data_IF_571444726585
#
_entry.id   IF_571444726585
#
_cell.length_a   1.000
_cell.length_b   1.000
_cell.length_c   1.000
_cell.angle_alpha   90.00
_cell.angle_beta   90.00
_cell.angle_gamma   90.00
#
_symmetry.space_group_name_H-M   'P 1'
#
loop_
_entity.id
_entity.type
_entity.pdbx_description
1 polymer ?
#
# COMPACT_ATOMS: atom_id res chain seq x y z
N UNK A 1 12.46 45.71 -16.41
CA UNK A 1 13.91 44.48 -16.48
C UNK A 1 14.37 44.54 -15.03
N UNK A 2 14.48 43.69 -13.99
CA UNK A 2 15.06 43.51 -12.73
C UNK A 2 16.73 43.32 -12.77
N UNK A 3 17.62 43.02 -11.71
CA UNK A 3 18.55 43.76 -11.75
C UNK A 3 19.79 42.09 -11.98
N UNK A 4 19.10 41.35 -12.25
CA UNK A 4 19.56 39.48 -12.07
C UNK A 4 18.90 38.89 -13.83
N UNK A 5 17.59 39.61 -14.48
CA UNK A 5 17.45 38.92 -15.69
C UNK A 5 18.89 38.23 -16.54
N UNK A 6 18.98 37.28 -17.44
CA UNK A 6 19.39 36.99 -18.10
C UNK A 6 21.07 36.80 -17.61
N UNK A 7 21.50 36.75 -16.28
CA UNK A 7 22.21 36.35 -15.97
C UNK A 7 22.82 34.87 -16.29
N UNK A 8 24.29 34.89 -16.18
CA UNK A 8 25.46 33.43 -15.93
C UNK A 8 25.66 33.75 -15.07
N UNK A 9 25.10 32.30 -13.95
CA UNK A 9 25.62 32.03 -12.66
C UNK A 9 26.01 30.42 -12.46
N UNK A 10 25.90 30.01 -13.71
CA UNK A 10 26.36 28.67 -13.66
C UNK A 10 27.68 28.17 -12.54
N UNK A 11 27.26 27.18 -11.30
CA UNK A 11 28.03 26.45 -10.55
C UNK A 11 28.31 27.81 -9.20
N UNK A 12 27.84 28.64 -9.01
CA UNK A 12 27.62 29.83 -8.38
C UNK A 12 27.02 29.02 -7.17
N UNK A 13 27.62 29.42 -5.99
CA UNK A 13 27.18 29.87 -4.76
C UNK A 13 26.02 30.92 -4.03
N UNK A 14 24.79 30.79 -4.85
CA UNK A 14 24.28 32.13 -4.35
C UNK A 14 23.37 31.62 -3.26
N UNK A 15 23.30 31.17 -2.20
CA UNK A 15 22.63 30.77 -1.38
C UNK A 15 22.02 31.75 -0.06
N UNK A 16 22.80 32.83 -0.31
CA UNK A 16 22.87 34.11 0.36
C UNK A 16 22.19 35.16 -0.85
N UNK A 17 21.71 34.96 -1.96
CA UNK A 17 20.57 35.80 -2.44
C UNK A 17 19.50 36.03 -1.62
N UNK A 18 18.94 34.70 -1.62
CA UNK A 18 17.87 34.36 -0.90
C UNK A 18 17.49 35.00 0.41
N UNK A 19 18.76 34.89 1.40
CA UNK A 19 18.84 34.78 2.66
C UNK A 19 18.27 36.79 2.96
N UNK A 20 19.14 37.77 2.18
CA UNK A 20 18.33 39.08 2.67
C UNK A 20 17.36 39.67 2.15
N UNK A 21 16.39 38.99 1.26
CA UNK A 21 15.22 39.67 0.88
C UNK A 21 14.39 40.00 2.29
N UNK A 22 14.16 41.45 2.02
CA UNK A 22 12.48 42.35 2.70
C UNK A 22 11.87 41.51 2.34
N UNK A 23 10.43 41.19 3.28
CA UNK A 23 8.94 41.31 2.65
C UNK A 23 8.89 42.22 2.58
N UNK A 24 7.33 42.53 1.58
CA UNK A 24 6.79 44.04 1.70
C UNK A 24 5.32 43.68 2.59
N UNK A 25 5.14 44.64 2.68
CA UNK A 25 3.68 45.29 3.56
C UNK A 25 2.37 43.79 3.57
N UNK A 26 2.60 43.54 2.62
CA UNK A 26 1.62 42.09 1.89
C UNK A 26 2.44 40.75 2.42
N UNK A 27 3.42 40.89 2.55
CA UNK A 27 4.18 39.46 2.80
C UNK A 27 4.79 38.81 1.70
N UNK A 28 4.79 39.70 0.45
CA UNK A 28 5.73 39.20 -0.56
C UNK A 28 6.87 39.51 -0.68
N UNK A 29 7.82 38.48 -2.05
CA UNK A 29 9.12 38.71 -1.99
C UNK A 29 9.43 39.37 -3.60
N UNK A 30 8.60 40.35 -3.92
CA UNK A 30 8.72 40.56 -5.79
C UNK A 30 9.75 40.84 -6.01
N UNK A 31 11.17 40.56 -5.90
CA UNK A 31 12.35 41.39 -5.91
C UNK A 31 13.66 40.09 -6.53
N UNK A 32 13.40 38.99 -6.46
CA UNK A 32 14.46 38.40 -7.48
C UNK A 32 13.71 38.12 -8.48
N UNK A 33 14.69 38.69 -10.15
CA UNK A 33 14.29 38.41 -10.85
C UNK A 33 15.05 37.90 -12.01
N UNK A 34 15.25 36.56 -12.04
CA UNK A 34 16.52 35.51 -12.36
C UNK A 34 15.39 35.19 -14.12
N UNK A 35 15.11 35.74 -14.62
CA UNK A 35 13.91 35.49 -15.86
C UNK A 35 15.30 35.16 -17.00
N UNK A 36 14.96 33.88 -17.45
CA UNK A 36 16.11 33.55 -18.59
C UNK A 36 17.52 33.18 -17.99
N UNK A 37 17.32 33.27 -16.79
CA UNK A 37 19.19 33.23 -16.06
C UNK A 37 20.04 31.89 -15.84
N UNK A 38 20.89 31.97 -16.35
CA UNK A 38 21.79 29.87 -16.04
C UNK A 38 22.15 29.89 -15.11
N UNK A 39 21.19 29.27 -14.29
CA UNK A 39 21.92 28.42 -13.11
C UNK A 39 22.30 27.13 -12.76
N UNK A 40 22.85 26.92 -14.09
CA UNK A 40 22.95 25.24 -14.18
C UNK A 40 24.02 25.12 -13.20
N UNK A 41 23.84 23.78 -12.33
CA UNK A 41 24.94 23.41 -11.00
C UNK A 41 24.90 24.52 -9.89
N UNK A 42 24.04 25.36 -10.00
CA UNK A 42 24.16 26.44 -8.81
C UNK A 42 23.40 25.59 -7.34
N UNK A 43 24.52 26.19 -6.30
CA UNK A 43 23.92 25.76 -4.97
C UNK A 43 23.30 26.88 -4.50
N UNK A 44 21.85 26.12 -4.31
CA UNK A 44 20.50 26.76 -3.96
C UNK A 44 20.15 26.15 -2.65
N UNK A 45 20.34 24.94 -2.55
CA UNK A 45 20.05 24.15 -0.88
C UNK A 45 19.09 25.05 0.01
N UNK A 46 18.23 24.86 0.76
CA UNK A 46 17.22 26.08 1.47
C UNK A 46 17.09 27.49 1.54
N UNK A 47 17.02 27.80 0.00
CA UNK A 47 16.78 28.91 -0.25
C UNK A 47 15.28 29.45 -0.40
N UNK A 48 15.09 30.62 -0.08
CA UNK A 48 13.35 31.17 0.01
C UNK A 48 13.73 31.83 -1.29
N UNK A 49 13.25 31.14 -2.18
CA UNK A 49 12.93 31.87 -3.84
C UNK A 49 11.04 32.36 -3.95
N UNK A 50 10.62 32.06 -2.46
CA UNK A 50 9.51 32.06 -3.15
C UNK A 50 9.17 33.70 -3.78
N UNK A 51 7.61 33.76 -4.95
CA UNK A 51 7.52 34.80 -5.33
C UNK A 51 8.58 35.63 -6.27
N UNK A 52 10.05 34.76 -6.71
CA UNK A 52 10.71 34.70 -7.36
C UNK A 52 10.12 34.25 -8.71
N UNK A 53 10.79 35.61 -10.26
CA UNK A 53 10.42 35.47 -11.23
C UNK A 53 11.67 34.60 -12.09
N UNK A 54 11.05 33.42 -12.29
CA UNK A 54 12.35 32.52 -12.90
C UNK A 54 11.64 32.02 -14.16
N UNK A 55 10.96 32.97 -14.88
CA UNK A 55 10.41 32.25 -16.23
C UNK A 55 11.66 31.93 -16.95
N UNK A 56 11.53 30.91 -18.04
CA UNK A 56 12.42 30.46 -19.18
C UNK A 56 14.00 30.22 -18.20
N UNK A 57 14.38 30.08 -16.90
CA UNK A 57 15.76 29.72 -16.24
C UNK A 57 15.64 28.21 -16.53
N UNK A 58 17.71 28.35 -16.48
CA UNK A 58 18.05 26.83 -16.66
C UNK A 58 18.50 26.49 -15.43
N UNK A 59 18.38 25.72 -14.50
CA UNK A 59 18.12 24.89 -13.29
C UNK A 59 18.74 23.53 -13.14
N UNK A 60 19.64 23.34 -14.87
CA UNK A 60 19.86 21.61 -14.95
C UNK A 60 21.13 22.15 -13.78
N UNK A 61 20.83 20.70 -13.12
CA UNK A 61 21.99 20.31 -12.29
C UNK A 61 22.32 21.25 -11.41
N UNK A 62 21.61 22.14 -10.70
CA UNK A 62 21.11 22.87 -9.81
C UNK A 62 20.99 22.38 -8.44
N UNK A 63 21.22 22.22 -7.43
CA UNK A 63 20.94 21.61 -6.12
C UNK A 63 19.93 22.42 -5.11
N UNK A 64 18.94 21.81 -5.28
CA UNK A 64 17.86 22.68 -4.64
C UNK A 64 17.61 21.76 -3.48
N UNK A 65 18.19 21.17 -2.73
CA UNK A 65 17.18 20.71 -1.43
C UNK A 65 16.94 21.20 -0.22
N UNK A 66 15.31 21.34 -0.13
CA UNK A 66 15.11 22.19 0.82
C UNK A 66 14.72 23.66 0.44
N UNK A 67 14.93 24.01 -0.49
CA UNK A 67 14.80 25.51 -1.23
C UNK A 67 12.98 25.45 -1.38
N UNK A 68 12.55 26.44 -1.30
CA UNK A 68 11.07 27.53 -0.71
C UNK A 68 10.88 28.38 -2.07
N UNK A 69 10.20 27.14 -3.21
CA UNK A 69 9.97 28.11 -4.55
C UNK A 69 7.89 28.62 -4.68
N UNK A 70 7.46 28.47 -3.47
CA UNK A 70 6.12 28.72 -3.45
C UNK A 70 5.85 30.07 -3.77
N UNK A 71 4.75 30.05 -4.66
CA UNK A 71 4.21 31.45 -5.71
C UNK A 71 5.32 32.16 -6.41
N UNK A 72 6.38 31.16 -6.74
CA UNK A 72 7.23 31.86 -7.85
C UNK A 72 7.00 31.21 -9.36
N UNK A 73 7.14 32.12 -10.04
CA UNK A 73 6.77 31.99 -11.85
C UNK A 73 8.12 31.30 -12.32
N UNK A 74 7.76 30.22 -12.97
CA UNK A 74 7.92 29.08 -13.39
C UNK A 74 7.99 28.55 -14.73
N UNK A 75 7.49 29.91 -15.04
CA UNK A 75 7.23 28.86 -16.67
C UNK A 75 8.09 28.83 -17.97
N UNK A 76 8.47 27.76 -18.21
CA UNK A 76 9.25 27.66 -19.31
C UNK A 76 10.79 27.06 -18.34
N UNK A 77 10.65 27.10 -17.25
CA UNK A 77 11.90 26.42 -16.20
C UNK A 77 12.72 25.24 -16.23
N UNK A 78 13.62 25.10 -16.77
CA UNK A 78 14.53 23.64 -17.22
C UNK A 78 14.62 23.21 -16.03
N UNK A 79 14.00 22.27 -15.46
CA UNK A 79 14.71 21.89 -13.90
C UNK A 79 15.55 20.56 -13.75
N UNK A 80 16.65 20.59 -12.71
CA UNK A 80 17.43 19.45 -12.61
C UNK A 80 16.35 18.03 -11.92
N UNK A 81 16.97 16.90 -12.64
CA UNK A 81 16.95 15.73 -12.11
C UNK A 81 15.88 15.75 -10.85
N UNK A 82 14.84 15.20 -10.89
CA UNK A 82 13.79 15.41 -9.88
C UNK A 82 14.47 15.34 -7.82
N UNK A 83 14.52 16.44 -7.65
CA UNK A 83 15.00 16.40 -5.98
C UNK A 83 14.85 16.11 -5.30
N UNK A 84 14.20 15.60 -4.11
CA UNK A 84 12.65 14.87 -3.23
C UNK A 84 12.60 15.97 -2.29
N UNK A 85 12.89 17.52 -2.21
CA UNK A 85 12.73 18.32 -1.07
C UNK A 85 12.28 19.41 -1.31
N UNK A 86 11.87 20.03 -2.78
CA UNK A 86 11.80 21.39 -3.21
C UNK A 86 10.14 21.31 -2.83
N UNK A 87 9.72 22.89 -2.42
CA UNK A 87 8.60 23.35 -1.89
C UNK A 87 8.04 24.20 -2.85
N UNK A 88 7.29 23.72 -3.81
CA UNK A 88 6.37 24.14 -4.57
C UNK A 88 4.68 24.47 -4.57
N UNK A 89 4.16 24.94 -5.41
CA UNK A 89 2.57 25.20 -4.88
C UNK A 89 1.92 24.09 -6.42
N UNK A 90 1.66 22.86 -6.20
CA UNK A 90 0.78 21.88 -6.70
C UNK A 90 0.62 22.23 -8.41
N UNK A 91 -0.29 23.21 -8.53
CA UNK A 91 -0.60 23.56 -9.90
C UNK A 91 0.54 24.08 -10.80
N UNK A 92 2.02 23.94 -10.17
CA UNK A 92 3.16 24.37 -11.23
C UNK A 92 3.88 23.16 -11.66
N UNK A 93 3.10 22.15 -11.36
CA UNK A 93 3.86 20.50 -12.08
C UNK A 93 3.27 20.73 -13.73
N UNK A 94 2.27 21.16 -14.01
CA UNK A 94 1.73 20.76 -15.42
C UNK A 94 2.26 21.58 -16.10
N UNK A 95 3.31 22.82 -15.80
CA UNK A 95 4.21 23.95 -16.80
C UNK A 95 5.05 24.12 -16.81
N UNK A 96 5.94 22.70 -16.15
CA UNK A 96 7.72 22.14 -16.15
C UNK A 96 7.49 21.41 -17.39
N UNK A 97 8.43 22.00 -18.23
CA UNK A 97 9.00 21.17 -19.07
C UNK A 97 10.08 20.82 -18.84
N UNK A 98 10.41 19.32 -19.21
CA UNK A 98 11.56 18.17 -19.06
C UNK A 98 12.35 18.23 -20.52
N UNK A 99 13.87 18.36 -20.09
CA UNK A 99 14.67 17.70 -21.23
C UNK A 99 14.53 16.92 -22.03
N UNK A 100 13.78 16.60 -23.32
CA UNK A 100 13.70 15.38 -24.05
C UNK A 100 14.75 14.69 -23.78
N UNK A 101 16.09 14.72 -24.30
CA UNK A 101 17.02 14.39 -24.20
C UNK A 101 17.36 12.99 -22.59
N UNK A 102 16.26 13.39 -21.78
CA UNK A 102 16.07 13.23 -20.77
C UNK A 102 15.07 11.53 -21.26
N UNK A 103 13.94 11.87 -21.48
CA UNK A 103 12.71 10.97 -21.90
C UNK A 103 13.07 9.75 -22.59
N UNK A 104 14.33 9.99 -23.49
CA UNK A 104 14.37 8.49 -24.38
C UNK A 104 15.44 7.61 -23.56
N UNK A 105 16.02 7.79 -22.40
CA UNK A 105 16.57 6.54 -21.49
C UNK A 105 16.11 6.01 -20.77
N UNK A 106 14.25 6.38 -19.95
CA UNK A 106 13.60 6.22 -19.01
C UNK A 106 12.46 5.80 -19.62
N UNK A 107 12.57 3.92 -19.44
CA UNK A 107 11.09 3.17 -19.37
C UNK A 107 10.61 2.99 -17.81
N UNK A 108 11.95 3.70 -16.91
CA UNK A 108 11.51 3.67 -15.24
C UNK A 108 11.72 4.52 -14.30
N UNK A 109 11.02 5.87 -15.36
CA UNK A 109 10.80 7.11 -13.98
C UNK A 109 9.60 7.49 -14.56
N UNK A 110 8.36 6.83 -15.05
CA UNK A 110 6.94 7.37 -14.99
C UNK A 110 6.30 6.41 -13.88
N UNK A 111 7.48 5.73 -13.12
CA UNK A 111 7.02 4.84 -11.81
C UNK A 111 7.41 5.23 -11.20
N UNK A 112 8.00 6.45 -11.29
CA UNK A 112 8.89 7.84 -10.34
C UNK A 112 7.77 9.14 -9.55
N UNK A 113 7.16 9.75 -10.50
CA UNK A 113 6.25 10.19 -9.96
C UNK A 113 5.06 9.56 -9.04
N UNK A 114 5.19 9.67 -8.40
CA UNK A 114 4.04 9.54 -7.38
C UNK A 114 2.68 8.87 -7.99
N UNK A 115 2.79 7.90 -8.33
CA UNK A 115 1.36 7.19 -9.04
C UNK A 115 -0.05 7.33 -7.95
N UNK A 116 -1.24 8.22 -8.81
CA UNK A 116 -1.54 8.67 -8.10
C UNK A 116 -2.54 7.78 -7.41
N UNK A 117 -2.67 7.45 -6.06
CA UNK A 117 -3.32 6.78 -5.30
C UNK A 117 -2.56 5.38 -5.04
N UNK A 118 -1.52 5.20 -5.13
CA UNK A 118 -0.65 3.81 -4.26
C UNK A 118 -1.24 4.61 -2.73
N UNK A 119 -1.46 3.31 -1.86
CA UNK A 119 -2.14 2.99 -0.45
C UNK A 119 -1.03 2.99 0.33
N UNK A 120 -0.77 3.21 1.75
CA UNK A 120 -0.24 2.33 2.54
C UNK A 120 -1.41 2.21 3.82
N UNK A 121 -1.23 0.74 4.45
CA UNK A 121 -2.00 0.47 5.72
C UNK A 121 -1.17 0.27 6.52
N UNK A 122 -1.42 1.18 7.84
CA UNK A 122 -0.58 1.46 9.10
C UNK A 122 -1.59 0.92 10.30
N UNK A 123 -1.00 0.44 10.85
CA UNK A 123 -2.01 -0.59 12.37
C UNK A 123 -1.07 -0.53 13.28
N UNK A 124 -2.09 0.59 14.38
CA UNK A 124 -1.57 0.33 16.18
C UNK A 124 -2.42 -0.51 16.54
N UNK A 125 -1.74 -1.34 17.21
CA UNK A 125 -2.03 -2.67 18.23
C UNK A 125 -1.37 -2.47 19.48
N UNK A 126 -2.18 -2.97 19.78
CA UNK A 126 -1.46 -3.49 21.78
C UNK A 126 -0.61 -4.67 21.50
N UNK A 127 0.31 -3.85 22.42
CA UNK A 127 1.88 -5.23 22.53
C UNK A 127 1.17 -6.11 23.85
N UNK A 128 0.45 -5.67 24.61
CA UNK A 128 -0.16 -6.60 26.04
C UNK A 128 -1.59 -6.21 26.06
N UNK A 129 -2.28 -7.66 26.21
CA UNK A 129 -3.33 -7.65 26.28
C UNK A 129 -3.91 -8.17 27.86
N UNK A 130 -4.61 -7.05 28.49
CA UNK A 130 -4.86 -8.03 29.66
C UNK A 130 -5.97 -8.95 29.86
N UNK A 131 -5.99 -10.11 30.06
CA UNK A 131 -7.10 -11.22 29.87
C UNK A 131 -8.38 -10.92 30.67
N UNK A 132 -9.15 -11.12 29.46
CA UNK A 132 -10.70 -11.06 29.65
C UNK A 132 -11.40 -9.47 29.61
N UNK A 133 -10.00 -8.82 28.79
CA UNK A 133 -10.34 -7.04 28.88
C UNK A 133 -10.64 -6.77 26.93
N UNK A 134 -11.17 -5.67 26.80
CA UNK A 134 -11.77 -5.27 25.33
C UNK A 134 -10.22 -4.45 25.55
N UNK A 135 -9.41 -4.60 24.33
CA UNK A 135 -8.92 -3.14 23.74
C UNK A 135 -8.95 -2.99 22.53
N UNK A 136 -8.48 -1.91 21.98
CA UNK A 136 -8.75 -1.45 20.86
C UNK A 136 -7.45 -1.82 19.66
N UNK A 137 -7.95 -1.52 18.23
CA UNK A 137 -6.91 -1.95 17.57
C UNK A 137 -7.50 -1.25 16.23
N UNK A 138 -6.41 -0.19 15.76
CA UNK A 138 -6.96 1.05 14.60
C UNK A 138 -5.62 0.19 13.95
N UNK A 139 -6.67 0.48 12.20
CA UNK A 139 -6.54 -0.33 10.97
C UNK A 139 -6.57 1.28 9.82
N UNK A 140 -5.24 1.88 9.75
CA UNK A 140 -5.65 3.29 8.36
C UNK A 140 -5.19 2.71 7.18
N UNK A 141 -6.03 2.90 6.30
CA UNK A 141 -5.47 3.20 4.97
C UNK A 141 -5.82 4.36 4.26
N UNK A 142 -4.22 5.03 4.06
CA UNK A 142 -4.29 6.21 3.80
C UNK A 142 -3.60 6.06 2.42
N UNK A 143 -3.02 7.50 1.26
CA UNK A 143 -2.26 7.62 0.43
C UNK A 143 -0.89 7.51 0.92
N UNK A 144 -0.07 6.82 0.09
CA UNK A 144 1.17 6.61 -0.04
C UNK A 144 2.22 7.73 -0.08
N UNK A 145 1.86 8.80 0.92
CA UNK A 145 1.84 10.60 1.01
C UNK A 145 2.74 10.60 1.86
N UNK A 146 3.80 11.78 1.75
CA UNK A 146 4.39 12.71 3.64
C UNK A 146 2.70 12.99 4.32
N UNK A 147 2.03 13.33 3.10
CA UNK A 147 0.86 14.07 3.90
C UNK A 147 0.20 13.44 4.74
N UNK A 148 -0.42 12.25 3.86
CA UNK A 148 -1.28 11.26 4.78
C UNK A 148 -1.01 10.56 5.70
N UNK A 149 0.74 10.40 5.48
CA UNK A 149 1.61 9.58 7.09
C UNK A 149 1.12 10.40 7.96
N UNK A 150 1.34 11.97 7.96
CA UNK A 150 1.40 12.67 8.65
C UNK A 150 0.08 12.79 9.78
N UNK A 151 -0.88 12.79 8.59
CA UNK A 151 -1.85 12.70 9.32
C UNK A 151 -2.92 11.52 10.07
N UNK A 152 -1.98 10.00 9.37
CA UNK A 152 -2.36 9.08 10.28
C UNK A 152 -1.29 8.94 11.62
N UNK A 153 -0.39 9.86 11.80
CA UNK A 153 0.06 9.94 13.24
C UNK A 153 -0.43 10.57 13.89
N UNK A 154 -1.38 11.93 13.35
CA UNK A 154 -2.12 12.55 14.29
C UNK A 154 -3.79 12.18 14.34
N UNK A 155 -3.64 11.26 13.73
CA UNK A 155 -5.56 10.87 14.13
C UNK A 155 -5.07 9.77 15.07
N UNK A 156 -4.20 9.01 14.60
CA UNK A 156 -3.74 7.86 15.72
C UNK A 156 -3.29 8.01 17.22
N UNK A 157 -2.57 9.05 17.31
CA UNK A 157 -2.24 9.97 18.41
C UNK A 157 -3.84 10.41 19.17
N UNK A 158 -4.51 11.26 18.41
CA UNK A 158 -5.74 11.55 19.03
C UNK A 158 -6.61 10.51 19.40
N UNK A 159 -6.99 9.42 18.81
CA UNK A 159 -7.72 8.10 18.89
C UNK A 159 -6.80 7.26 20.54
N UNK A 160 -5.76 7.44 20.51
CA UNK A 160 -5.36 6.59 21.67
C UNK A 160 -4.85 7.64 22.74
N UNK A 161 -4.78 8.75 22.56
CA UNK A 161 -4.50 9.79 23.75
C UNK A 161 -3.16 9.12 24.62
N UNK A 162 -3.26 8.91 25.99
CA UNK A 162 -2.28 8.84 26.37
C UNK A 162 -1.52 7.26 27.03
N UNK A 163 -2.20 6.71 26.24
CA UNK A 163 -2.03 5.08 25.62
C UNK A 163 -1.47 4.52 24.43
N UNK A 164 -0.73 5.50 23.39
CA UNK A 164 -0.07 5.28 22.74
C UNK A 164 1.21 4.49 22.82
N UNK A 165 2.09 4.90 23.99
CA UNK A 165 3.19 3.98 24.34
C UNK A 165 2.71 3.15 24.35
N UNK A 166 1.68 1.72 24.92
CA UNK A 166 1.25 0.87 24.70
C UNK A 166 1.08 0.30 23.43
N UNK A 167 1.22 0.75 22.19
CA UNK A 167 0.80 0.53 21.46
C UNK A 167 1.98 0.10 20.23
N UNK A 168 2.20 -1.22 19.32
CA UNK A 168 3.15 -1.02 18.45
C UNK A 168 2.46 -0.33 17.28
N UNK A 169 3.12 -0.01 16.10
CA UNK A 169 2.94 0.19 15.28
C UNK A 169 3.65 -0.34 13.81
N UNK A 170 2.71 -0.98 13.09
CA UNK A 170 3.05 -1.98 11.94
C UNK A 170 2.84 -1.27 10.22
N UNK A 171 3.62 -0.90 9.76
CA UNK A 171 3.25 0.17 8.27
C UNK A 171 3.56 -1.24 7.20
N UNK A 172 2.48 -1.14 6.19
CA UNK A 172 2.69 -1.71 4.52
C UNK A 172 2.64 -0.78 3.67
N UNK A 173 3.24 -0.55 3.29
CA UNK A 173 3.58 0.16 1.75
C UNK A 173 2.87 -0.36 0.66
N UNK A 174 2.10 -0.19 0.52
CA UNK A 174 1.34 -0.99 -1.37
C UNK A 174 1.64 0.11 -2.44
N UNK A 175 2.39 -0.95 -3.43
CA UNK A 175 2.44 -0.60 -4.98
C UNK A 175 1.26 -0.47 -5.49
N UNK A 176 -0.15 -0.49 -5.04
CA UNK A 176 -0.84 -0.59 -5.86
C UNK A 176 -2.12 0.79 -5.72
N UNK A 177 -2.61 0.95 -6.47
CA UNK A 177 -3.39 2.06 -6.41
C UNK A 177 -4.69 1.75 -6.18
N UNK A 178 -5.48 2.11 -5.12
CA UNK A 178 -6.73 2.00 -5.16
C UNK A 178 -7.65 3.36 -5.50
N UNK A 179 -8.22 3.02 -6.54
CA UNK A 179 -9.37 4.00 -6.89
C UNK A 179 -10.09 4.42 -6.33
N UNK A 180 -10.97 5.54 -6.14
CA UNK A 180 -11.83 6.02 -5.79
C UNK A 180 -12.77 5.79 -5.79
N UNK A 181 -13.87 4.69 -4.54
CA UNK A 181 -15.04 3.99 -4.87
C UNK A 181 -14.58 2.10 -4.64
N UNK A 182 -13.30 2.20 -4.72
CA UNK A 182 -13.06 0.49 -4.46
C UNK A 182 -13.63 0.09 -3.17
N UNK A 183 -13.82 -1.23 -3.27
CA UNK A 183 -14.40 -1.88 -2.07
C UNK A 183 -13.12 -2.81 -1.43
N UNK A 184 -12.69 -2.75 -0.11
CA UNK A 184 -11.80 -3.92 0.64
C UNK A 184 -12.49 -3.95 1.61
N UNK A 185 -11.98 -5.10 2.44
CA UNK A 185 -12.45 -5.84 3.21
C UNK A 185 -11.07 -6.18 4.31
N UNK A 186 -10.92 -5.05 5.53
CA UNK A 186 -9.85 -5.71 6.27
C UNK A 186 -10.45 -6.62 7.77
N UNK A 187 -9.52 -7.77 8.04
CA UNK A 187 -10.16 -8.92 8.48
C UNK A 187 -8.47 -9.45 9.34
N UNK A 188 -8.90 -9.12 10.36
CA UNK A 188 -7.71 -9.28 11.39
C UNK A 188 -8.32 -10.64 11.87
N UNK A 189 -7.40 -11.87 12.20
CA UNK A 189 -6.43 -13.13 12.78
C UNK A 189 -6.10 -12.87 13.51
N UNK A 190 -6.07 -13.44 14.78
CA UNK A 190 -5.00 -13.46 15.92
C UNK A 190 -5.79 -15.06 16.71
N UNK A 191 -4.70 -16.39 17.01
CA UNK A 191 -5.21 -17.27 17.44
C UNK A 191 -5.25 -16.97 18.90
N UNK A 192 -6.63 -17.58 19.67
CA UNK A 192 -7.28 -17.60 20.97
C UNK A 192 -7.83 -16.32 21.11
N UNK A 193 -7.74 -15.10 19.96
CA UNK A 193 -8.55 -14.12 20.07
C UNK A 193 -9.58 -13.83 19.37
N UNK A 194 -10.81 -13.09 19.88
CA UNK A 194 -11.72 -12.84 19.37
C UNK A 194 -11.50 -11.58 18.66
N UNK A 195 -12.07 -10.58 17.88
CA UNK A 195 -12.20 -9.12 16.87
C UNK A 195 -13.81 -9.14 16.91
N UNK A 196 -14.06 -7.53 17.29
CA UNK A 196 -15.55 -7.08 17.22
C UNK A 196 -15.36 -6.03 16.89
N UNK A 197 -15.55 -5.35 15.19
CA UNK A 197 -16.32 -6.91 14.68
C UNK A 197 -15.23 -7.49 14.09
N UNK A 198 -15.63 -8.58 13.55
CA UNK A 198 -14.62 -9.64 12.96
C UNK A 198 -14.00 -8.95 11.60
N UNK A 199 -14.93 -8.71 10.46
CA UNK A 199 -14.00 -7.67 9.73
C UNK A 199 -14.43 -6.18 9.57
N UNK A 200 -14.04 -5.65 8.83
CA UNK A 200 -14.80 -4.40 8.12
C UNK A 200 -15.03 -4.48 6.71
N UNK A 201 -15.81 -4.09 5.81
CA UNK A 201 -16.03 -3.67 4.45
C UNK A 201 -16.35 -2.24 3.98
N UNK A 202 -15.50 -1.57 3.31
CA UNK A 202 -15.33 -0.08 3.28
C UNK A 202 -15.02 0.49 1.94
N UNK A 203 -15.80 1.09 1.47
CA UNK A 203 -15.00 1.54 -0.04
C UNK A 203 -14.32 2.82 0.54
N UNK A 204 -13.16 2.66 -0.65
CA UNK A 204 -11.99 3.89 -0.25
C UNK A 204 -12.71 4.95 -1.24
N UNK A 205 -12.13 6.28 0.25
CA UNK A 205 -12.93 7.52 -0.39
C UNK A 205 -12.85 8.86 0.01
N UNK A 206 -11.76 8.86 0.61
CA UNK A 206 -10.41 9.93 1.22
C UNK A 206 -9.44 9.80 1.15
N UNK A 207 -8.31 10.24 1.44
CA UNK A 207 -6.97 10.31 1.63
C UNK A 207 -6.12 9.54 2.79
N UNK A 208 -7.29 9.68 3.81
CA UNK A 208 -7.11 8.90 4.88
C UNK A 208 -8.12 8.59 5.80
N UNK A 209 -7.86 6.94 5.60
CA UNK A 209 -9.62 6.49 6.87
C UNK A 209 -9.07 5.61 7.51
N UNK A 210 -10.01 5.48 8.67
CA UNK A 210 -9.51 4.92 9.55
C UNK A 210 -10.51 3.88 10.36
N UNK A 211 -10.16 2.78 10.65
CA UNK A 211 -11.00 1.70 11.12
C UNK A 211 -10.42 0.74 12.18
N UNK A 212 -11.35 0.73 13.21
CA UNK A 212 -11.46 0.74 14.40
C UNK A 212 -12.20 -1.17 14.87
N UNK A 213 -11.05 -2.31 15.20
CA UNK A 213 -11.83 -2.99 16.05
C UNK A 213 -11.22 -3.13 17.59
N UNK A 214 -12.05 -4.20 18.52
CA UNK A 214 -11.70 -4.79 19.72
C UNK A 214 -11.37 -6.06 19.27
N UNK A 215 -9.89 -5.97 20.38
CA UNK A 215 -9.94 -7.53 20.54
C UNK A 215 -9.66 -7.90 22.12
N UNK A 216 -10.33 -9.50 21.93
CA UNK A 216 -10.42 -9.87 23.58
C UNK A 216 -9.95 -11.28 23.67
N UNK A 217 -8.74 -11.12 24.37
CA UNK A 217 -8.08 -12.70 24.65
C UNK A 217 -9.24 -13.48 25.64
N UNK A 218 -9.50 -14.50 24.97
CA UNK A 218 -10.45 -15.48 24.90
C UNK A 218 -10.07 -16.80 25.43
N UNK A 219 -9.53 -17.43 24.36
CA UNK A 219 -8.59 -18.54 25.05
C UNK A 219 -7.21 -18.51 25.14
N UNK A 220 -6.57 -17.27 24.73
CA UNK A 220 -4.95 -17.11 24.57
C UNK A 220 -4.35 -17.63 25.81
N UNK A 221 -3.43 -18.53 25.92
CA UNK A 221 -2.15 -18.89 27.11
C UNK A 221 -2.01 -17.50 27.68
N UNK A 222 -2.14 -17.36 28.87
CA UNK A 222 -1.40 -16.03 29.40
C UNK A 222 0.14 -16.54 29.70
N UNK A 223 1.11 -15.60 29.49
CA UNK A 223 2.38 -14.86 29.02
C UNK A 223 2.92 -15.63 27.91
N UNK A 224 2.47 -16.06 26.76
CA UNK A 224 2.59 -16.28 25.67
C UNK A 224 2.19 -15.05 24.57
N UNK A 225 3.16 -15.03 23.60
CA UNK A 225 2.91 -14.64 22.48
C UNK A 225 1.85 -15.08 21.14
N UNK A 226 0.95 -14.50 20.99
CA UNK A 226 -0.13 -14.99 19.74
C UNK A 226 0.57 -14.06 18.60
N UNK A 227 1.31 -15.25 17.65
CA UNK A 227 1.77 -14.37 16.78
C UNK A 227 0.05 -14.74 15.41
N UNK A 228 -0.14 -13.58 14.61
CA UNK A 228 -1.80 -13.27 13.65
C UNK A 228 -1.69 -12.57 12.64
N UNK A 229 -2.39 -11.86 11.83
CA UNK A 229 -2.01 -11.04 10.76
C UNK A 229 -3.62 -10.34 10.54
N UNK A 230 -3.29 -8.75 10.11
CA UNK A 230 -4.48 -8.32 9.60
C UNK A 230 -4.36 -8.65 7.60
N UNK A 231 -5.52 -9.30 7.14
CA UNK A 231 -5.42 -9.47 5.74
C UNK A 231 -6.66 -7.96 5.49
N UNK A 232 -5.95 -8.08 4.07
CA UNK A 232 -6.34 -6.57 3.45
C UNK A 232 -7.04 -7.09 2.56
N UNK A 233 -8.05 -6.97 1.72
CA UNK A 233 -8.45 -7.87 0.62
C UNK A 233 -9.34 -7.15 -0.40
N UNK A 234 -9.47 -7.51 -1.28
CA UNK A 234 -10.29 -6.39 -2.43
C UNK A 234 -11.19 -7.75 -3.16
N UNK A 235 -12.45 -7.29 -2.70
CA UNK A 235 -13.20 -8.88 -2.72
C UNK A 235 -12.31 -10.53 -2.23
N UNK A 236 -12.34 -11.19 -2.99
CA UNK A 236 -11.27 -12.64 -2.76
C UNK A 236 -10.19 -12.53 -2.64
N UNK A 237 -9.39 -11.22 -3.09
CA UNK A 237 -8.28 -11.17 -3.35
C UNK A 237 -7.21 -10.42 -2.42
N UNK A 238 -6.38 -11.11 -2.10
CA UNK A 238 -5.24 -10.50 -1.24
C UNK A 238 -4.36 -9.40 -1.70
N UNK A 239 -4.63 -8.34 -1.05
CA UNK A 239 -3.92 -6.80 -1.23
C UNK A 239 -2.32 -6.74 -0.68
N UNK A 240 -3.21 -6.98 1.22
CA UNK A 240 -1.75 -6.68 1.87
C UNK A 240 -2.08 -7.80 3.30
N UNK A 241 -0.86 -8.25 3.78
CA UNK A 241 -1.10 -8.72 4.92
C UNK A 241 -0.03 -8.16 5.82
N UNK A 242 -0.56 -7.84 7.01
CA UNK A 242 0.45 -7.24 8.69
C UNK A 242 0.49 -7.76 9.59
N UNK A 243 1.36 -8.16 10.07
CA UNK A 243 1.99 -9.47 11.03
C UNK A 243 1.23 -8.42 12.53
N UNK A 244 0.70 -9.53 13.02
CA UNK A 244 -0.03 -9.05 14.51
C UNK A 244 1.28 -9.81 15.82
N UNK A 245 1.58 -9.16 16.32
CA UNK A 245 2.15 -9.97 17.75
C UNK A 245 1.68 -9.16 18.94
N UNK A 246 0.91 -10.35 19.51
CA UNK A 246 0.41 -9.63 21.04
C UNK A 246 0.58 -10.60 22.35
N UNK A 247 0.96 -10.06 23.22
CA UNK A 247 1.41 -10.78 24.45
C UNK A 247 0.08 -10.91 24.91
N UNK A 248 -0.69 -12.03 25.47
CA UNK A 248 -1.54 -12.09 26.86
C UNK A 248 -0.56 -12.01 28.14
N UNK A 249 -1.15 -10.85 29.05
CA UNK A 249 -0.24 -9.75 29.93
C UNK A 249 -0.89 -11.27 31.55
N UNK A 250 0.79 -11.99 31.80
CA UNK A 250 0.78 -12.75 33.48
C UNK A 250 0.22 -11.66 33.94
N UNK A 251 -0.20 -11.59 35.31
CA UNK A 251 -0.12 -11.10 36.45
C UNK A 251 0.99 -11.89 37.38
N UNK A 252 2.27 -10.67 37.30
CA UNK A 252 3.33 -10.53 37.97
C UNK A 252 4.44 -11.61 37.09
N UNK A 253 4.60 -10.88 35.77
CA UNK A 253 6.58 -10.84 34.37
C UNK A 253 6.52 -9.46 34.33
N UNK A 254 7.89 -9.90 34.83
CA UNK A 254 8.88 -9.14 33.76
C UNK A 254 8.70 -9.41 32.07
N UNK A 255 8.20 -8.01 32.02
CA UNK A 255 8.25 -7.72 30.30
C UNK A 255 9.49 -8.25 29.51
N UNK A 256 8.55 -9.15 27.88
CA UNK A 256 9.77 -9.55 27.74
C UNK A 256 10.61 -8.72 26.60
N UNK A 257 11.66 -9.24 25.96
CA UNK A 257 12.56 -8.88 25.13
C UNK A 257 12.05 -8.36 24.18
N UNK A 258 11.20 -7.34 23.54
CA UNK A 258 10.93 -6.90 22.29
C UNK A 258 12.01 -6.82 21.34
N UNK A 259 13.12 -7.33 21.63
CA UNK A 259 14.34 -7.19 20.45
C UNK A 259 14.11 -8.01 19.83
N UNK A 260 13.76 -9.38 19.95
CA UNK A 260 13.88 -10.38 18.93
C UNK A 260 12.03 -10.32 17.89
N UNK A 261 11.12 -9.00 17.62
CA UNK A 261 10.23 -9.37 17.44
C UNK A 261 10.52 -7.86 16.36
N UNK A 262 10.78 -8.58 15.05
CA UNK A 262 11.09 -7.68 13.86
C UNK A 262 10.43 -6.60 13.34
N UNK A 263 10.14 -5.77 13.19
CA UNK A 263 9.45 -4.88 12.55
C UNK A 263 8.63 -4.84 11.13
N UNK A 264 9.49 -6.16 10.45
CA UNK A 264 9.34 -6.70 9.28
C UNK A 264 8.51 -7.89 8.70
N UNK A 265 7.55 -7.80 9.24
CA UNK A 265 6.70 -8.85 8.36
C UNK A 265 5.42 -8.33 7.67
N UNK A 266 5.66 -7.24 6.53
CA UNK A 266 4.66 -6.58 6.73
C UNK A 266 4.49 -6.94 4.75
N UNK A 267 3.52 -7.73 4.32
CA UNK A 267 3.27 -7.61 2.90
C UNK A 267 2.33 -7.44 1.91
N UNK A 268 2.40 -6.25 0.94
CA UNK A 268 1.78 -5.31 0.32
C UNK A 268 1.86 -6.16 -1.35
N UNK A 269 0.77 -6.64 -1.53
CA UNK A 269 0.72 -7.25 -3.29
C UNK A 269 -0.08 -6.44 -4.48
N UNK A 270 0.72 -6.02 -5.31
CA UNK A 270 0.26 -5.49 -6.25
C UNK A 270 -0.32 -6.53 -7.35
N UNK A 271 0.12 -7.65 -7.57
CA UNK A 271 -0.57 -8.23 -8.78
C UNK A 271 -0.64 -10.09 -7.78
N UNK A 272 -2.10 -10.14 -7.41
CA UNK A 272 -2.83 -11.72 -7.52
C UNK A 272 -3.19 -12.12 -8.09
N UNK A 273 -2.43 -13.81 -8.06
CA UNK A 273 -2.81 -14.32 -9.00
C UNK A 273 -4.01 -15.35 -8.53
N UNK A 274 -5.60 -15.71 -8.98
CA UNK A 274 -6.20 -16.28 -8.40
C UNK A 274 -6.45 -17.12 -9.18
N UNK A 275 -6.22 -18.16 -8.74
CA UNK A 275 -6.26 -20.17 -8.50
C UNK A 275 -7.88 -20.09 -8.01
N UNK A 276 -9.07 -20.92 -8.97
CA UNK A 276 -9.71 -21.62 -8.49
C UNK A 276 -10.53 -22.53 -9.71
N UNK A 277 -11.41 -23.26 -9.19
CA UNK A 277 -12.34 -24.03 -10.19
C UNK A 277 -13.66 -22.97 -11.03
N UNK A 278 -13.79 -22.85 -12.14
CA UNK A 278 -15.08 -22.39 -12.51
C UNK A 278 -16.45 -23.51 -12.25
N UNK A 279 -16.29 -24.32 -11.72
CA UNK A 279 -17.14 -24.58 -10.87
C UNK A 279 -17.71 -23.86 -9.44
N UNK A 280 -16.63 -23.27 -9.23
CA UNK A 280 -16.75 -22.78 -7.81
C UNK A 280 -17.31 -21.36 -8.34
N UNK A 281 -18.57 -21.35 -8.55
CA UNK A 281 -19.41 -20.22 -8.85
C UNK A 281 -19.59 -18.82 -7.77
N UNK A 282 -19.04 -19.51 -6.75
CA UNK A 282 -19.30 -17.57 -5.91
C UNK A 282 -17.89 -17.24 -5.81
N UNK A 283 -16.48 -17.73 -6.10
CA UNK A 283 -15.11 -17.10 -6.25
C UNK A 283 -15.26 -16.66 -7.49
N UNK A 284 -15.67 -17.41 -8.43
CA UNK A 284 -15.75 -16.93 -9.65
C UNK A 284 -16.49 -15.89 -9.77
N UNK A 285 -17.69 -15.37 -9.83
CA UNK A 285 -18.10 -14.06 -9.57
C UNK A 285 -17.90 -13.06 -8.55
N UNK A 286 -16.68 -13.49 -7.86
CA UNK A 286 -16.44 -12.51 -6.97
C UNK A 286 -15.34 -11.79 -7.15
N UNK A 287 -14.13 -12.80 -8.05
CA UNK A 287 -13.32 -12.30 -9.00
C UNK A 287 -13.68 -11.62 -10.07
N UNK A 288 -14.21 -12.01 -10.11
CA UNK A 288 -15.02 -11.22 -12.05
C UNK A 288 -16.04 -9.78 -11.57
N UNK A 289 -16.24 -9.83 -10.33
CA UNK A 289 -16.62 -8.18 -10.01
C UNK A 289 -15.32 -7.52 -9.77
N UNK A 290 -14.64 -8.21 -9.25
CA UNK A 290 -13.03 -7.14 -8.97
C UNK A 290 -12.61 -6.96 -9.75
N UNK A 291 -12.26 -7.58 -11.19
CA UNK A 291 -12.16 -7.45 -12.55
C UNK A 291 -12.79 -6.25 -13.13
N UNK A 292 -14.12 -6.23 -12.91
CA UNK A 292 -14.56 -5.02 -13.51
C UNK A 292 -15.03 -3.80 -12.67
N UNK A 293 -15.15 -3.85 -11.52
CA UNK A 293 -15.40 -2.58 -11.03
C UNK A 293 -13.99 -2.00 -10.40
N UNK A 294 -13.02 -2.22 -10.57
CA UNK A 294 -11.88 -1.63 -10.40
C UNK A 294 -10.70 -1.52 -11.16
N UNK A 295 -11.33 -2.06 -12.74
CA UNK A 295 -10.18 -2.02 -13.75
C UNK A 295 -9.02 -2.68 -13.32
N UNK A 296 -8.64 -4.13 -12.34
CA UNK A 296 -7.70 -4.96 -12.27
C UNK A 296 -7.14 -5.49 -13.56
N UNK A 297 -6.06 -4.53 -14.81
CA UNK A 297 -5.38 -4.97 -15.56
C UNK A 297 -5.04 -6.93 -15.73
N UNK A 298 -4.31 -6.92 -14.35
CA UNK A 298 -4.05 -8.46 -14.08
C UNK A 298 -4.94 -9.67 -13.98
N UNK A 299 -5.92 -8.98 -13.47
CA UNK A 299 -6.85 -9.87 -12.91
C UNK A 299 -7.70 -10.01 -14.53
N UNK A 300 -8.32 -9.05 -15.16
CA UNK A 300 -8.26 -9.35 -16.24
C UNK A 300 -7.34 -10.12 -17.80
N UNK A 301 -6.55 -9.90 -17.71
CA UNK A 301 -5.58 -10.57 -18.22
C UNK A 301 -5.62 -12.31 -18.08
N UNK A 302 -5.51 -12.47 -16.53
CA UNK A 302 -5.80 -14.12 -15.97
C UNK A 302 -7.33 -14.58 -16.80
N UNK A 303 -8.50 -13.89 -16.41
CA UNK A 303 -9.44 -13.89 -17.38
C UNK A 303 -9.48 -14.45 -18.56
N UNK A 304 -9.02 -13.19 -19.25
CA UNK A 304 -9.04 -13.53 -21.13
C UNK A 304 -8.31 -14.78 -21.26
N UNK A 305 -6.61 -15.06 -20.38
CA UNK A 305 -6.06 -15.93 -20.91
C UNK A 305 -6.66 -17.46 -20.74
N UNK A 306 -7.97 -17.50 -19.50
CA UNK A 306 -8.22 -18.65 -19.23
C UNK A 306 -9.53 -19.19 -19.76
N UNK A 307 -10.27 -17.91 -20.60
CA UNK A 307 -11.62 -17.43 -21.95
C UNK A 307 -10.96 -18.31 -22.81
N UNK A 308 -9.82 -18.22 -23.37
CA UNK A 308 -9.09 -19.19 -24.34
C UNK A 308 -9.23 -20.58 -24.39
N UNK A 309 -8.02 -21.31 -25.13
CA UNK A 309 -7.63 -22.51 -25.73
C UNK A 309 -7.34 -23.15 -23.98
N UNK A 310 -7.21 -24.16 -23.51
CA UNK A 310 -6.80 -25.26 -22.47
C UNK A 310 -5.49 -24.87 -22.44
N UNK A 311 -4.91 -24.96 -21.25
CA UNK A 311 -3.27 -24.90 -21.64
C UNK A 311 -2.45 -24.32 -22.30
N UNK A 312 -3.03 -22.50 -22.29
CA UNK A 312 -2.08 -21.35 -22.29
C UNK A 312 -1.12 -21.01 -21.75
N UNK A 313 0.22 -21.08 -22.32
CA UNK A 313 1.49 -21.13 -21.55
C UNK A 313 1.51 -19.58 -20.58
N UNK A 314 0.97 -18.56 -21.44
CA UNK A 314 1.07 -17.14 -20.78
C UNK A 314 0.47 -17.29 -19.36
N UNK A 315 -0.53 -18.09 -19.49
CA UNK A 315 -1.49 -18.32 -17.66
C UNK A 315 -0.10 -18.65 -16.55
N UNK A 316 0.89 -19.34 -17.06
CA UNK A 316 2.00 -19.70 -16.28
C UNK A 316 3.24 -18.63 -16.43
N UNK A 317 3.16 -17.47 -17.20
CA UNK A 317 3.91 -16.70 -17.41
C UNK A 317 3.30 -15.42 -16.28
N UNK A 318 2.26 -15.46 -16.13
CA UNK A 318 1.39 -14.46 -15.21
C UNK A 318 1.23 -14.83 -13.29
N UNK A 319 1.62 -16.30 -13.45
CA UNK A 319 1.92 -17.22 -12.26
C UNK A 319 3.18 -16.13 -11.56
N UNK A 320 4.26 -16.63 -12.49
CA UNK A 320 5.55 -15.96 -12.73
C UNK A 320 5.96 -14.95 -12.44
N UNK A 321 5.32 -13.54 -12.63
CA UNK A 321 5.17 -12.27 -12.75
C UNK A 321 4.03 -11.59 -11.30
N UNK A 322 3.00 -12.73 -10.73
CA UNK A 322 2.39 -12.38 -9.66
C UNK A 322 3.29 -12.13 -8.66
N UNK A 323 2.86 -11.63 -7.56
CA UNK A 323 3.37 -11.29 -6.11
C UNK A 323 3.19 -12.24 -5.25
N UNK A 324 1.97 -12.38 -5.47
CA UNK A 324 1.13 -13.83 -4.66
C UNK A 324 0.45 -14.20 -5.68
N UNK A 325 0.68 -16.14 -5.40
CA UNK A 325 -0.65 -17.00 -6.13
C UNK A 325 -1.20 -17.13 -4.99
N UNK A 326 -2.78 -17.06 -5.10
CA UNK A 326 -4.08 -16.96 -4.29
C UNK A 326 -4.54 -18.31 -4.60
N UNK A 327 -4.49 -19.84 -3.85
CA UNK A 327 -5.12 -20.94 -4.60
C UNK A 327 -5.96 -20.72 -3.35
N UNK A 328 -7.38 -21.14 -4.26
CA UNK A 328 -8.99 -20.86 -3.39
C UNK A 328 -9.38 -22.83 -3.31
N UNK A 329 -8.89 -22.75 -2.40
CA UNK A 329 -9.22 -24.79 -2.66
C UNK A 329 -10.65 -24.86 -2.06
N UNK A 330 -10.88 -26.30 -2.32
CA UNK A 330 -12.13 -26.65 -2.86
C UNK A 330 -12.41 -28.21 -3.19
N UNK A 331 -13.31 -29.15 -3.19
CA UNK A 331 -13.39 -30.25 -3.66
C UNK A 331 -13.47 -29.68 -5.51
N UNK A 332 -13.85 -28.85 -5.79
CA UNK A 332 -13.66 -28.83 -7.49
C UNK A 332 -12.41 -28.08 -8.47
N UNK A 333 -11.98 -27.61 -6.82
CA UNK A 333 -10.46 -27.40 -7.22
C UNK A 333 -9.77 -28.11 -7.18
N UNK A 334 -9.86 -29.12 -6.30
CA UNK A 334 -8.75 -30.58 -6.46
C UNK A 334 -8.93 -31.06 -7.64
N UNK A 335 -10.51 -31.32 -7.71
CA UNK A 335 -10.43 -32.12 -9.34
C UNK A 335 -10.22 -31.55 -10.54
N UNK A 336 -9.65 -30.76 -9.97
CA UNK A 336 -9.71 -29.51 -11.76
C UNK A 336 -8.03 -29.45 -12.05
N UNK A 337 -8.31 -30.45 -13.20
CA UNK A 337 -7.02 -29.94 -13.80
C UNK A 337 -5.89 -29.28 -14.23
N UNK A 338 -6.73 -27.84 -14.27
CA UNK A 338 -6.23 -26.71 -14.66
C UNK A 338 -5.78 -26.16 -13.25
N UNK A 339 -6.42 -26.28 -12.16
CA UNK A 339 -5.94 -25.94 -10.69
C UNK A 339 -4.83 -26.52 -10.49
N UNK A 340 -5.04 -27.86 -10.82
CA UNK A 340 -3.53 -28.87 -10.65
C UNK A 340 -1.99 -28.44 -11.44
N UNK A 341 -2.61 -27.90 -12.75
CA UNK A 341 -1.14 -27.33 -13.31
C UNK A 341 -0.84 -25.77 -12.25
N UNK A 342 -1.43 -24.81 -12.16
CA UNK A 342 -1.30 -24.14 -12.05
C UNK A 342 -0.61 -23.96 -10.17
N UNK A 343 -1.16 -24.50 -9.87
CA UNK A 343 -0.66 -25.23 -8.03
C UNK A 343 1.06 -25.64 -7.98
N UNK A 344 0.77 -26.53 -9.38
CA UNK A 344 1.86 -27.51 -9.23
C UNK A 344 3.19 -26.15 -9.80
N UNK A 345 2.99 -25.59 -10.76
CA UNK A 345 3.65 -24.34 -11.31
C UNK A 345 4.41 -23.74 -10.19
N UNK A 346 3.37 -23.12 -9.47
CA UNK A 346 3.81 -22.25 -8.35
C UNK A 346 4.15 -22.63 -7.15
N UNK A 347 4.05 -24.06 -6.92
CA UNK A 347 5.00 -24.83 -6.17
C UNK A 347 6.89 -24.81 -6.37
N UNK A 348 6.73 -24.98 -8.20
CA UNK A 348 8.12 -24.77 -8.22
C UNK A 348 8.47 -23.49 -7.85
N UNK A 349 8.02 -22.05 -7.64
CA UNK A 349 8.48 -20.81 -7.46
C UNK A 349 8.57 -20.75 -5.90
N UNK A 350 8.30 -21.72 -5.36
CA UNK A 350 8.29 -21.55 -3.41
C UNK A 350 9.89 -21.54 -3.13
N UNK A 351 10.87 -22.24 -3.37
CA UNK A 351 12.23 -22.17 -2.96
C UNK A 351 12.53 -21.30 -3.11
N UNK A 352 12.40 -20.41 -4.25
CA UNK A 352 13.18 -18.70 -4.41
C UNK A 352 12.01 -17.79 -3.13
N UNK A 353 10.95 -18.25 -3.77
CA UNK A 353 9.92 -17.40 -3.09
C UNK A 353 8.68 -18.03 -2.01
N UNK A 354 9.54 -17.97 -0.83
CA UNK A 354 8.82 -19.41 0.56
C UNK A 354 7.38 -18.75 0.90
N UNK A 355 7.27 -16.96 0.74
CA UNK A 355 5.84 -16.76 1.22
C UNK A 355 4.96 -16.34 -0.14
N UNK A 356 5.51 -16.85 -1.52
CA UNK A 356 4.75 -16.75 -2.35
C UNK A 356 3.27 -17.55 -2.50
N UNK A 357 2.57 -18.72 -1.91
CA UNK A 357 1.80 -19.51 -2.18
C UNK A 357 0.96 -18.75 -0.75
N UNK A 358 -0.46 -18.74 -1.10
CA UNK A 358 -1.63 -18.78 -0.24
C UNK A 358 -2.66 -19.59 -0.39
N UNK A 359 -2.95 -20.52 0.66
CA UNK A 359 -3.82 -21.32 0.23
C UNK A 359 -4.87 -20.67 0.97
N UNK A 360 -6.51 -20.80 0.66
CA UNK A 360 -7.71 -20.08 1.08
C UNK A 360 -8.79 -21.13 0.64
N UNK A 361 -9.54 -21.51 2.07
CA UNK A 361 -10.34 -22.08 2.05
C UNK A 361 -11.88 -21.55 2.29
N UNK A 362 -13.13 -21.49 1.89
CA UNK A 362 -14.54 -20.91 2.22
C UNK A 362 -15.20 -21.72 2.82
N UNK A 363 -15.34 -23.07 3.12
CA UNK A 363 -16.12 -24.32 3.48
C UNK A 363 -15.90 -24.23 4.67
N UNK A 364 -16.83 -25.13 5.72
CA UNK A 364 -16.22 -25.28 7.59
C UNK A 364 -15.31 -26.17 7.54
N UNK A 365 -15.22 -27.04 6.29
CA UNK A 365 -14.72 -28.43 6.88
C UNK A 365 -13.59 -28.33 5.43
N UNK A 366 -11.80 -27.82 5.80
CA UNK A 366 -11.01 -27.75 4.19
C UNK A 366 -11.38 -29.35 3.73
N UNK A 367 -11.41 -29.36 2.06
CA UNK A 367 -11.44 -30.46 1.40
C UNK A 367 -9.68 -31.18 1.79
N UNK A 368 -9.55 -32.46 1.63
CA UNK A 368 -8.42 -33.18 1.88
C UNK A 368 -7.46 -32.20 0.89
N UNK A 369 -6.55 -31.92 1.86
CA UNK A 369 -5.10 -31.07 1.09
C UNK A 369 -4.20 -32.09 0.85
N UNK A 370 -3.47 -32.39 -0.59
CA UNK A 370 -2.79 -33.19 -1.06
C UNK A 370 -0.98 -33.26 -0.12
N UNK A 371 -0.49 -33.77 -0.16
CA UNK A 371 1.00 -34.12 0.79
C UNK A 371 1.73 -32.83 0.41
N UNK A 372 1.99 -32.47 -0.82
CA UNK A 372 2.75 -31.29 -1.04
C UNK A 372 2.58 -29.69 -0.87
N UNK A 373 1.27 -29.49 -0.66
CA UNK A 373 0.54 -28.22 -0.12
C UNK A 373 0.34 -28.59 1.61
N UNK A 374 0.44 -29.19 2.32
CA UNK A 374 0.52 -29.58 3.39
C UNK A 374 1.38 -28.62 4.20
N UNK A 375 2.24 -28.48 3.62
CA UNK A 375 3.72 -27.45 4.47
C UNK A 375 2.78 -25.76 4.36
N UNK A 376 1.69 -25.96 3.57
CA UNK A 376 1.63 -23.95 3.12
C UNK A 376 0.70 -23.94 3.91
N UNK A 377 0.46 -23.08 5.43
CA UNK A 377 -0.26 -22.39 6.05
C UNK A 377 -2.03 -22.15 5.29
N UNK A 378 -2.97 -23.36 6.26
CA UNK A 378 -4.01 -22.69 5.00
C UNK A 378 -4.85 -21.53 5.95
N UNK A 379 -5.41 -20.60 5.05
CA UNK A 379 -6.24 -19.44 5.32
C UNK A 379 -7.80 -19.70 5.30
N UNK A 380 -8.28 -19.26 6.76
CA UNK A 380 -9.99 -19.22 6.15
C UNK A 380 -10.15 -17.52 5.85
N UNK A 381 -11.22 -17.90 4.88
CA UNK A 381 -12.09 -16.84 3.87
C UNK A 381 -13.19 -16.75 4.41
N UNK A 382 -13.76 -15.93 5.12
CA UNK A 382 -14.68 -15.53 5.74
C UNK A 382 -16.09 -15.34 4.46
N UNK A 383 -16.95 -15.83 3.95
CA UNK A 383 -18.00 -16.16 3.27
C UNK A 383 -18.95 -14.83 3.03
N UNK A 384 -18.57 -13.78 3.89
CA UNK A 384 -19.13 -12.64 4.05
C UNK A 384 -18.02 -11.78 3.20
N UNK A 385 -16.98 -11.92 3.52
CA UNK A 385 -16.63 -11.15 2.43
C UNK A 385 -16.45 -11.52 0.61
N UNK A 386 -17.09 -12.45 0.62
CA UNK A 386 -17.66 -12.88 -0.95
C UNK A 386 -18.67 -11.95 -1.27
N UNK A 387 -19.06 -11.09 -0.87
CA UNK A 387 -19.75 -10.30 -1.53
C UNK A 387 -21.85 -10.75 -1.68
N UNK A 388 -22.07 -11.36 -0.79
CA UNK A 388 -23.36 -12.40 -1.01
C UNK A 388 -24.33 -11.87 -0.13
N UNK A 389 -25.44 -11.18 -0.49
CA UNK A 389 -25.82 -10.90 0.26
C UNK A 389 -27.35 -11.57 0.95
N UNK A 390 -27.00 -12.43 0.67
CA UNK A 390 -28.11 -13.35 1.28
C UNK A 390 -27.34 -14.32 2.15
N UNK A 391 -28.29 -15.00 3.45
CA UNK A 391 -27.55 -15.45 4.70
C UNK A 391 -28.12 -16.78 3.85
N UNK A 392 -29.06 -16.75 3.50
CA UNK A 392 -29.73 -18.30 3.31
C UNK A 392 -28.08 -19.25 2.27
N UNK A 393 -28.03 -18.54 1.24
CA UNK A 393 -26.92 -18.75 0.54
C UNK A 393 -25.61 -19.27 1.52
N UNK A 394 -25.48 -18.28 1.76
CA UNK A 394 -23.81 -18.21 2.75
C UNK A 394 -23.89 -19.55 3.50
N UNK A 395 -25.21 -19.87 4.00
CA UNK A 395 -25.12 -21.58 4.78
C UNK A 395 -24.96 -22.63 3.86
N UNK A 396 -25.31 -22.16 2.88
CA UNK A 396 -25.13 -23.54 2.06
C UNK A 396 -23.62 -23.97 1.51
N UNK A 397 -23.56 -22.92 0.94
CA UNK A 397 -21.97 -22.27 0.57
C UNK A 397 -20.96 -22.71 1.76
N UNK A 398 -21.59 -22.50 3.09
CA UNK A 398 -20.34 -22.86 4.20
C UNK A 398 -20.59 -24.67 4.61
N UNK A 399 -21.81 -25.13 3.81
CA UNK A 399 -22.36 -26.53 3.89
C UNK A 399 -21.89 -27.28 2.95
N UNK A 400 -20.88 -26.84 2.02
CA UNK A 400 -19.94 -27.26 0.83
C UNK A 400 -21.08 -27.74 -0.60
N UNK A 401 -21.94 -26.85 0.06
CA UNK A 401 -23.54 -27.16 -0.86
C UNK A 401 -22.86 -25.92 -2.19
N UNK A 402 -22.32 -26.04 -3.60
CA UNK A 402 -22.12 -24.73 -4.07
C UNK A 402 -23.21 -24.59 -4.87
#
# INVERSE_FOLDING_TARGET
MGPFAQVQLTGADVFWLAKRSRRDKKGRLPRLHLEGADLCGAHLEKADLRGAALDGADLRDARLDGADLRDARLEGVIFPRPTPKVLMNPGVLESIEFDPDIIEALPDLLDFFDAPGQVAFTTYYPREVAPQVWDRLLVFVALNTAEATALVEVMGAERLQRRRDLFAVARAPTRKTLKPGTRFTIAPSLPGFRFDPTSITAGWTSDVQCHEFRLWAEDASPGQAAHGQITILEGPLLRGEISLDVLVRQVRQRVPDWSHFTDERVAAYRDTFPSYSRQDKVIHRACETVAESTGDQFVRDVRQLRAGKEGNPKLLELIELADVFQLFWSKRAAESQQVEREWRHALTLRHTRPSFMRLVYWTTTPYPIPSDLQEIVAGRLDPAILGLARPSLLRRIMEGEG
#
